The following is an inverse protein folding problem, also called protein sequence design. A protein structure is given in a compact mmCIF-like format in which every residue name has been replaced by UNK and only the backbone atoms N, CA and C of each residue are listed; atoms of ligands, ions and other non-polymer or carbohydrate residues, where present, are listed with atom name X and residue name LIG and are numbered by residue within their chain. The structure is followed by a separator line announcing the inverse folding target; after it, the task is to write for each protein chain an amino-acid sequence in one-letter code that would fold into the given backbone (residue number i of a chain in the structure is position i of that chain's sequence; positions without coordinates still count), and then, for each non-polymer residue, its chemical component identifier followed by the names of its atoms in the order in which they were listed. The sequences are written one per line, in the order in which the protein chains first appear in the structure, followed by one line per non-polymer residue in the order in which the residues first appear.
data_IF_594215701737
#
_entry.id   IF_594215701737
#
_cell.length_a   1.000
_cell.length_b   1.000
_cell.length_c   1.000
_cell.angle_alpha   90.00
_cell.angle_beta   90.00
_cell.angle_gamma   90.00
#
_symmetry.space_group_name_H-M   'P 1'
#
loop_
_entity.id
_entity.type
_entity.pdbx_description
1 polymer ?
#
# COMPACT_ATOMS: atom_id res chain seq x y z
N UNK A 1 30.78 -28.04 -19.00
CA UNK A 1 29.83 -27.21 -19.05
C UNK A 1 29.70 -27.15 -17.30
N UNK A 2 30.40 -28.17 -16.75
CA UNK A 2 29.88 -27.79 -15.16
C UNK A 2 30.33 -26.62 -14.54
N UNK A 3 31.55 -26.06 -14.91
CA UNK A 3 32.76 -25.24 -14.19
C UNK A 3 31.73 -23.52 -13.88
N UNK A 4 31.16 -23.32 -14.74
CA UNK A 4 30.29 -21.73 -14.90
C UNK A 4 29.19 -21.64 -13.80
N UNK A 5 28.80 -22.76 -13.02
CA UNK A 5 27.94 -23.03 -12.13
C UNK A 5 28.80 -23.12 -10.32
N UNK A 6 30.11 -22.48 -10.47
CA UNK A 6 30.81 -22.43 -9.40
C UNK A 6 31.06 -20.93 -9.26
N UNK A 7 30.78 -19.73 -9.91
CA UNK A 7 30.97 -18.31 -10.19
C UNK A 7 30.10 -17.74 -9.31
N UNK A 8 29.95 -16.44 -9.52
CA UNK A 8 28.55 -15.47 -8.95
C UNK A 8 27.54 -15.34 -9.21
N UNK A 9 27.27 -16.23 -10.44
CA UNK A 9 25.68 -16.63 -11.16
C UNK A 9 24.79 -17.99 -10.01
N UNK A 10 25.77 -18.39 -9.09
CA UNK A 10 24.98 -19.28 -8.48
C UNK A 10 24.38 -19.19 -7.10
N UNK A 11 25.55 -17.98 -6.37
CA UNK A 11 25.15 -17.47 -5.23
C UNK A 11 24.32 -16.34 -5.32
N UNK A 12 24.07 -15.49 -6.39
CA UNK A 12 22.84 -14.83 -7.13
C UNK A 12 21.10 -15.58 -6.84
N UNK A 13 21.79 -16.37 -8.15
CA UNK A 13 20.57 -17.44 -8.20
C UNK A 13 19.83 -17.98 -7.10
N UNK A 14 20.48 -18.61 -6.51
CA UNK A 14 20.22 -19.02 -4.93
C UNK A 14 19.08 -17.54 -4.23
N UNK A 15 19.52 -16.86 -4.03
CA UNK A 15 19.14 -15.07 -3.18
C UNK A 15 18.28 -14.67 -4.30
N UNK A 16 18.26 -14.99 -5.04
CA UNK A 16 16.75 -14.39 -6.16
C UNK A 16 16.18 -15.50 -6.01
N UNK A 17 16.27 -16.68 -6.20
CA UNK A 17 14.91 -17.85 -5.91
C UNK A 17 14.69 -17.70 -4.55
N UNK A 18 15.34 -17.65 -3.75
CA UNK A 18 14.78 -17.50 -2.52
C UNK A 18 13.65 -16.23 -1.92
N UNK A 19 14.17 -15.34 -2.86
CA UNK A 19 13.78 -13.99 -2.40
C UNK A 19 11.86 -14.01 -3.39
N UNK A 20 12.14 -14.75 -4.26
CA UNK A 20 11.03 -15.24 -5.23
C UNK A 20 9.84 -16.02 -4.79
N UNK A 21 10.35 -16.83 -3.77
CA UNK A 21 9.75 -17.89 -3.03
C UNK A 21 8.96 -17.40 -1.88
N UNK A 22 10.01 -16.59 -1.28
CA UNK A 22 9.05 -15.75 -0.15
C UNK A 22 8.08 -14.54 -0.85
N UNK A 23 7.73 -14.09 -1.67
CA UNK A 23 7.42 -13.42 -2.42
C UNK A 23 5.73 -14.19 -2.89
N UNK A 24 6.24 -15.22 -3.64
CA UNK A 24 5.41 -16.07 -4.20
C UNK A 24 4.52 -16.43 -2.72
N UNK A 25 4.95 -17.07 -1.34
CA UNK A 25 4.52 -17.26 -0.39
C UNK A 25 3.64 -16.30 0.14
N UNK A 26 3.59 -14.80 -0.14
CA UNK A 26 2.93 -13.64 0.37
C UNK A 26 2.35 -13.40 -0.51
N UNK A 27 2.11 -13.32 -1.75
CA UNK A 27 1.14 -13.33 -2.78
C UNK A 27 -0.33 -14.74 -2.96
N UNK A 28 0.39 -15.96 -2.66
CA UNK A 28 -0.49 -17.13 -2.31
C UNK A 28 -1.09 -16.86 -0.93
N UNK A 29 -0.37 -16.25 0.13
CA UNK A 29 -1.50 -16.22 1.44
C UNK A 29 -2.19 -14.71 1.13
N UNK A 30 -2.00 -14.12 0.46
CA UNK A 30 -3.42 -13.08 -0.09
C UNK A 30 -3.68 -12.90 -0.64
N UNK A 31 -4.12 -14.11 -1.14
CA UNK A 31 -5.05 -14.75 -2.86
C UNK A 31 -6.03 -15.92 -1.76
N UNK A 32 -4.90 -16.21 -0.72
CA UNK A 32 -5.94 -17.45 -0.12
C UNK A 32 -7.25 -16.59 1.42
N UNK A 33 -6.32 -15.44 1.39
CA UNK A 33 -7.14 -14.59 2.07
C UNK A 33 -8.59 -13.75 2.08
N UNK A 34 -8.50 -14.42 0.37
CA UNK A 34 -9.31 -13.56 -0.47
C UNK A 34 -8.86 -12.23 -0.10
N UNK A 35 -8.53 -11.17 0.22
CA UNK A 35 -7.57 -9.97 0.16
C UNK A 35 -8.20 -9.31 -1.25
N UNK A 36 -8.78 -7.87 -1.23
CA UNK A 36 -8.53 -7.55 -2.14
C UNK A 36 -7.40 -7.17 -3.33
N UNK A 37 -7.23 -7.73 -4.63
CA UNK A 37 -6.04 -7.88 -5.07
C UNK A 37 -5.55 -6.35 -5.87
N UNK A 38 -6.56 -5.82 -5.87
CA UNK A 38 -5.97 -4.15 -6.16
C UNK A 38 -5.82 -2.87 -5.26
N UNK A 39 -4.75 -4.05 -4.27
CA UNK A 39 -4.40 -3.05 -3.05
C UNK A 39 -2.81 -2.90 -3.50
N UNK A 40 -2.33 -1.76 -3.51
CA UNK A 40 -0.84 -1.12 -3.48
C UNK A 40 -0.09 -2.02 -3.11
N UNK A 41 -0.11 -2.60 -1.96
CA UNK A 41 0.74 -3.79 -1.80
C UNK A 41 0.91 -5.20 -2.41
N UNK A 42 -0.28 -5.60 -3.01
CA UNK A 42 -0.60 -6.70 -4.07
C UNK A 42 0.43 -6.25 -5.40
N UNK A 43 0.32 -4.80 -5.86
CA UNK A 43 0.83 -4.11 -6.75
C UNK A 43 2.65 -4.30 -6.80
N UNK A 44 3.14 -4.01 -5.42
CA UNK A 44 4.31 -3.99 -5.05
C UNK A 44 4.76 -5.45 -5.58
N UNK A 45 4.15 -6.38 -4.60
CA UNK A 45 4.47 -7.63 -4.24
C UNK A 45 4.42 -8.11 -5.87
N UNK A 46 3.41 -8.28 -7.04
CA UNK A 46 3.36 -8.90 -8.01
C UNK A 46 4.31 -8.68 -9.16
N UNK A 47 5.06 -6.82 -8.68
CA UNK A 47 6.14 -6.43 -9.65
C UNK A 47 7.32 -7.14 -9.14
N UNK A 48 7.78 -7.09 -8.24
CA UNK A 48 8.70 -7.59 -6.99
C UNK A 48 9.08 -9.09 -7.90
N UNK A 49 7.72 -10.15 -7.58
CA UNK A 49 8.01 -11.28 -8.10
C UNK A 49 8.54 -11.62 -9.63
N UNK A 50 7.93 -10.44 -10.41
CA UNK A 50 7.71 -10.76 -11.86
C UNK A 50 9.25 -10.37 -11.95
N UNK A 51 10.05 -9.18 -11.30
CA UNK A 51 11.37 -8.86 -11.15
C UNK A 51 12.36 -10.33 -11.10
N UNK A 52 11.72 -10.42 -9.53
CA UNK A 52 12.96 -11.90 -8.73
C UNK A 52 12.96 -12.90 -9.90
N UNK A 53 11.60 -13.37 -10.12
CA UNK A 53 11.71 -14.68 -11.24
C UNK A 53 12.18 -14.02 -12.66
N UNK A 54 12.26 -12.58 -13.14
CA UNK A 54 13.31 -12.43 -14.15
C UNK A 54 14.52 -12.94 -14.44
N UNK A 55 14.82 -12.08 -12.89
CA UNK A 55 16.95 -12.10 -12.34
C UNK A 55 17.14 -13.58 -12.07
N UNK A 56 15.72 -14.05 -11.65
CA UNK A 56 16.33 -16.04 -10.92
C UNK A 56 16.56 -16.94 -12.30
N UNK A 57 15.57 -16.34 -13.37
CA UNK A 57 15.69 -17.29 -14.89
C UNK A 57 17.29 -16.39 -15.31
N UNK A 58 17.53 -15.38 -15.46
CA UNK A 58 18.36 -14.47 -16.25
C UNK A 58 19.84 -15.34 -15.57
N UNK A 59 19.67 -15.34 -14.28
CA UNK A 59 21.17 -16.28 -13.49
C UNK A 59 21.36 -17.81 -13.89
N UNK A 60 20.06 -18.48 -13.58
CA UNK A 60 20.34 -20.22 -13.95
C UNK A 60 20.23 -20.51 -15.45
N UNK A 61 19.66 -19.50 -16.54
CA UNK A 61 20.22 -19.71 -17.59
C UNK A 61 21.15 -18.74 -18.43
N UNK A 62 22.51 -18.46 -17.46
CA UNK A 62 23.38 -16.96 -17.63
C UNK A 62 24.29 -17.87 -19.12
N UNK A 63 24.64 -18.93 -19.12
CA UNK A 63 25.46 -19.66 -20.25
C UNK A 63 24.45 -19.99 -21.14
N UNK A 64 23.56 -20.08 -21.18
CA UNK A 64 22.78 -20.06 -22.23
C UNK A 64 22.28 -18.73 -23.32
N UNK A 65 22.53 -17.96 -21.86
CA UNK A 65 22.15 -16.22 -22.75
C UNK A 65 23.67 -15.89 -22.79
N UNK A 66 24.60 -16.25 -22.44
CA UNK A 66 25.78 -15.38 -22.81
C UNK A 66 26.29 -15.90 -24.14
N UNK A 67 25.81 -17.20 -24.87
CA UNK A 67 25.64 -17.44 -26.21
C UNK A 67 25.44 -16.28 -27.01
N UNK A 68 24.25 -15.58 -26.59
CA UNK A 68 23.41 -14.59 -27.22
C UNK A 68 23.47 -13.21 -27.24
N UNK A 69 24.21 -12.57 -26.93
CA UNK A 69 24.85 -11.45 -26.92
C UNK A 69 23.56 -10.20 -26.56
N UNK A 70 22.32 -10.39 -27.91
CA UNK A 70 21.46 -9.44 -27.82
C UNK A 70 20.41 -10.20 -26.57
N UNK A 71 19.92 -11.34 -26.84
CA UNK A 71 19.36 -12.05 -25.48
C UNK A 71 19.99 -11.51 -23.82
N UNK A 72 20.95 -11.80 -24.15
CA UNK A 72 21.60 -11.28 -22.73
C UNK A 72 21.47 -9.86 -22.36
N UNK A 73 21.89 -9.03 -22.92
CA UNK A 73 21.36 -7.14 -22.77
C UNK A 73 19.90 -7.23 -22.47
N UNK A 74 18.98 -7.93 -23.42
CA UNK A 74 17.33 -7.76 -23.16
C UNK A 74 16.84 -8.46 -21.54
N UNK A 75 17.62 -9.34 -21.09
CA UNK A 75 16.97 -10.23 -20.31
C UNK A 75 17.63 -9.12 -19.15
N UNK A 76 18.88 -8.86 -19.40
CA UNK A 76 19.38 -7.92 -18.47
C UNK A 76 18.90 -6.34 -18.06
N UNK A 77 18.41 -6.14 -19.19
CA UNK A 77 17.64 -4.63 -18.95
C UNK A 77 15.82 -4.34 -18.62
N UNK A 78 15.48 -5.56 -18.93
CA UNK A 78 13.99 -5.55 -18.44
C UNK A 78 13.85 -5.76 -17.20
N UNK A 79 14.97 -6.40 -15.96
CA UNK A 79 14.46 -6.44 -14.37
C UNK A 79 14.72 -5.02 -14.37
N UNK A 80 15.49 -4.24 -14.94
CA UNK A 80 15.94 -2.66 -14.45
C UNK A 80 15.02 -1.93 -14.57
N UNK A 81 13.80 -2.22 -15.87
CA UNK A 81 12.81 -1.03 -16.17
C UNK A 81 11.73 -1.33 -15.49
N UNK A 82 11.66 -2.66 -14.57
CA UNK A 82 10.73 -3.00 -13.62
C UNK A 82 11.09 -2.46 -12.40
N UNK A 83 12.46 -2.75 -12.03
CA UNK A 83 12.20 -2.05 -10.71
C UNK A 83 12.63 -0.26 -10.65
N UNK A 84 13.06 0.19 -11.75
CA UNK A 84 12.20 1.84 -11.77
C UNK A 84 11.23 1.75 -11.86
N UNK A 85 10.23 0.99 -12.45
CA UNK A 85 8.55 0.78 -12.20
C UNK A 85 8.26 0.84 -10.55
N UNK A 86 8.93 -0.41 -9.98
CA UNK A 86 8.46 -0.50 -8.50
C UNK A 86 8.91 0.73 -7.87
N UNK A 87 9.97 1.70 -7.94
CA UNK A 87 10.18 2.93 -7.33
C UNK A 87 9.51 3.75 -7.91
N UNK A 88 9.13 4.09 -8.99
CA UNK A 88 7.70 5.06 -9.44
C UNK A 88 6.50 4.74 -8.48
N UNK A 89 6.21 3.40 -8.62
CA UNK A 89 5.27 3.04 -7.69
C UNK A 89 5.29 3.04 -6.02
N UNK A 90 6.26 3.17 -5.62
CA UNK A 90 6.76 3.42 -4.18
C UNK A 90 6.34 4.99 -4.37
N UNK A 91 7.22 6.12 -5.11
CA UNK A 91 6.79 7.46 -5.36
C UNK A 91 5.13 8.14 -5.09
N UNK A 92 4.80 7.34 -5.96
CA UNK A 92 2.94 7.61 -5.87
C UNK A 92 2.35 7.04 -4.77
N UNK A 93 3.06 5.72 -3.96
CA UNK A 93 2.34 5.60 -3.14
C UNK A 93 2.50 6.41 -1.97
N UNK A 94 4.11 7.02 -1.33
CA UNK A 94 4.07 8.03 -0.81
C UNK A 94 3.69 9.32 -0.96
N UNK A 95 3.43 10.08 -2.35
CA UNK A 95 2.35 11.19 -2.69
C UNK A 95 1.17 10.90 -2.42
N UNK A 96 0.62 9.87 -2.13
CA UNK A 96 -0.67 9.47 -2.10
C UNK A 96 -1.00 9.44 -0.17
N UNK A 97 -0.09 8.95 0.46
CA UNK A 97 0.05 8.68 1.75
C UNK A 97 0.10 10.27 2.29
N UNK A 98 1.13 11.17 1.97
CA UNK A 98 1.58 12.45 2.12
C UNK A 98 0.38 13.40 1.99
N UNK A 99 -0.20 13.42 1.06
CA UNK A 99 -1.51 14.47 1.05
C UNK A 99 -2.94 13.85 1.19
N UNK A 100 -2.64 13.10 2.02
CA UNK A 100 -4.18 11.96 2.27
C UNK A 100 -5.41 13.17 2.40
N UNK A 101 -5.43 13.87 3.16
CA UNK A 101 -6.40 15.42 3.32
C UNK A 101 -6.40 16.49 1.86
N UNK A 102 -5.20 16.99 1.39
CA UNK A 102 -5.45 17.87 0.32
C UNK A 102 -5.66 16.80 -0.52
N UNK A 103 -5.12 16.31 -1.41
CA UNK A 103 -5.18 15.11 -1.96
C UNK A 103 -6.89 15.19 -3.02
N UNK A 104 -7.56 15.63 -2.52
CA UNK A 104 -8.66 15.39 -2.77
C UNK A 104 -9.65 16.68 -3.65
N UNK A 105 -8.63 17.62 -3.41
CA UNK A 105 -9.14 18.81 -3.97
C UNK A 105 -8.51 19.79 -5.17
N UNK A 106 -7.15 19.92 -4.64
CA UNK A 106 -6.35 21.01 -6.28
C UNK A 106 -4.76 20.11 -6.75
N UNK A 107 -4.36 19.72 -5.72
CA UNK A 107 -3.09 19.13 -5.73
C UNK A 107 -2.57 18.11 -6.43
N UNK A 108 -3.70 16.86 -6.69
CA UNK A 108 -3.66 15.64 -7.70
C UNK A 108 -3.57 15.90 -8.35
N UNK A 109 -4.29 16.93 -9.34
CA UNK A 109 -4.44 17.19 -10.80
C UNK A 109 -3.24 17.18 -10.98
N UNK A 110 -2.62 18.69 -10.43
CA UNK A 110 -1.65 19.21 -11.57
C UNK A 110 -0.16 18.24 -10.72
N UNK A 111 -0.10 18.00 -9.63
CA UNK A 111 1.04 17.11 -9.02
C UNK A 111 1.14 15.29 -9.98
N UNK A 112 -0.04 15.18 -10.25
CA UNK A 112 0.02 14.09 -11.53
C UNK A 112 0.63 14.67 -12.34
N UNK A 113 -0.36 15.18 -13.27
CA UNK A 113 -0.03 16.10 -14.18
C UNK A 113 1.29 15.99 -14.44
N UNK A 114 2.60 16.31 -14.05
CA UNK A 114 3.92 16.88 -13.85
C UNK A 114 4.60 15.41 -13.72
N UNK A 115 4.24 14.61 -12.60
CA UNK A 115 4.85 13.62 -12.37
C UNK A 115 4.30 12.25 -13.37
N UNK A 116 3.13 12.35 -13.92
CA UNK A 116 2.56 11.33 -14.64
C UNK A 116 2.66 12.30 -15.90
N UNK A 117 3.56 12.92 -16.67
CA UNK A 117 3.40 13.32 -18.26
C UNK A 117 4.99 12.48 -18.15
N UNK A 118 6.30 13.14 -17.02
CA UNK A 118 7.32 12.39 -16.77
C UNK A 118 7.34 11.04 -16.91
N UNK A 119 6.34 10.25 -15.93
CA UNK A 119 5.69 8.83 -15.73
C UNK A 119 4.92 8.54 -17.44
N UNK A 120 4.16 9.38 -17.37
CA UNK A 120 3.17 8.96 -18.69
C UNK A 120 4.38 8.84 -19.90
N UNK A 121 5.44 9.39 -20.36
CA UNK A 121 5.83 8.82 -21.51
C UNK A 121 6.97 7.67 -20.83
N UNK A 122 6.63 7.13 -19.87
CA UNK A 122 7.71 5.82 -19.34
C UNK A 122 6.88 4.78 -19.49
N UNK A 123 5.24 5.11 -19.05
CA UNK A 123 4.05 4.34 -18.62
C UNK A 123 3.64 4.00 -20.11
N UNK A 124 3.80 5.18 -20.96
CA UNK A 124 2.66 4.76 -22.40
C UNK A 124 3.56 3.72 -23.22
N UNK A 125 4.48 3.62 -23.13
CA UNK A 125 5.58 2.36 -23.94
C UNK A 125 5.03 1.40 -22.75
N UNK A 126 5.12 1.42 -21.65
CA UNK A 126 4.67 0.42 -21.03
C UNK A 126 3.14 -0.26 -20.51
N UNK A 127 2.02 0.74 -20.89
CA UNK A 127 0.80 0.50 -21.11
C UNK A 127 0.38 0.67 -22.25
N UNK A 128 0.72 0.80 -23.39
CA UNK A 128 0.14 0.19 -24.81
C UNK A 128 0.75 -1.06 -24.72
N UNK A 129 1.92 -2.00 -24.16
CA UNK A 129 2.03 -3.58 -23.87
C UNK A 129 1.38 -3.97 -22.93
N UNK A 130 0.96 -3.53 -21.88
CA UNK A 130 0.43 -3.96 -20.80
C UNK A 130 -1.45 -3.60 -20.64
N UNK A 131 -1.45 -2.43 -20.82
CA UNK A 131 -2.96 -2.19 -21.03
C UNK A 131 -3.37 -2.71 -22.15
N UNK A 132 -2.73 -3.53 -23.10
CA UNK A 132 -3.33 -4.61 -23.97
C UNK A 132 -4.47 -5.57 -23.11
N UNK A 133 -3.19 -6.01 -22.74
CA UNK A 133 -2.97 -7.16 -21.74
C UNK A 133 -4.32 -6.98 -20.21
N UNK A 134 -4.52 -5.36 -19.39
CA UNK A 134 -5.04 -5.16 -18.88
C UNK A 134 -6.84 -5.25 -19.09
N UNK A 135 -6.75 -4.45 -20.28
CA UNK A 135 -8.19 -4.19 -20.28
C UNK A 135 -9.28 -5.82 -20.35
N UNK A 136 -8.42 -6.64 -21.30
CA UNK A 136 -8.94 -8.17 -20.89
C UNK A 136 -9.34 -8.36 -19.24
N UNK A 137 -8.84 -7.84 -18.36
CA UNK A 137 -9.00 -8.19 -17.06
C UNK A 137 -9.88 -6.97 -16.11
N UNK A 138 -9.71 -6.23 -16.63
CA UNK A 138 -10.57 -4.39 -15.46
C UNK A 138 -11.62 -4.46 -15.70
N UNK A 139 -12.69 -5.20 -16.50
CA UNK A 139 -14.17 -5.08 -16.94
C UNK A 139 -14.77 -5.46 -15.85
N UNK A 140 -14.23 -6.08 -14.66
CA UNK A 140 -14.51 -6.23 -13.55
C UNK A 140 -13.97 -5.90 -12.19
N UNK A 141 -14.84 -5.50 -10.86
CA UNK A 141 -14.59 -4.71 -9.75
C UNK A 141 -14.16 -3.65 -9.31
N UNK A 142 -14.84 -3.04 -8.29
CA UNK A 142 -15.14 -2.02 -7.95
C UNK A 142 -14.88 -1.97 -6.31
N UNK A 143 -14.37 -0.34 -5.98
CA UNK A 143 -14.47 0.15 -4.28
C UNK A 143 -13.55 -0.59 -2.99
N UNK A 144 -13.13 0.87 -2.21
CA UNK A 144 -13.10 0.62 -1.04
C UNK A 144 -11.84 -0.64 -0.13
N UNK A 145 -10.28 0.32 0.05
CA UNK A 145 -9.67 0.04 0.90
C UNK A 145 -9.31 1.29 1.19
N UNK A 146 -9.14 1.67 3.03
CA UNK A 146 -8.48 2.92 3.69
C UNK A 146 -7.73 2.18 4.32
N UNK A 147 -6.48 3.10 4.80
CA UNK A 147 -5.54 2.43 5.42
C UNK A 147 -5.04 3.57 5.94
N UNK A 148 -4.72 3.96 7.40
CA UNK A 148 -3.42 4.34 7.89
C UNK A 148 -2.55 3.81 8.00
N UNK A 149 -1.36 4.63 7.93
CA UNK A 149 0.06 4.14 7.78
C UNK A 149 1.01 4.67 8.79
N UNK A 150 1.55 4.07 9.56
CA UNK A 150 2.81 4.51 10.93
C UNK A 150 3.88 5.50 10.53
N UNK A 151 4.19 6.28 11.08
CA UNK A 151 5.38 6.93 11.64
C UNK A 151 6.75 6.19 11.02
N UNK A 152 6.76 4.76 11.57
CA UNK A 152 7.85 3.82 11.57
C UNK A 152 8.41 3.17 10.02
N UNK A 153 7.67 4.32 8.98
CA UNK A 153 8.19 3.77 7.29
C UNK A 153 9.17 4.89 7.16
N UNK A 154 9.53 6.10 7.56
CA UNK A 154 10.08 7.07 7.47
C UNK A 154 11.67 6.41 7.17
N UNK A 155 12.20 6.08 8.28
CA UNK A 155 13.50 5.34 7.84
C UNK A 155 13.77 4.05 6.73
N UNK A 156 12.99 3.06 6.82
CA UNK A 156 13.15 2.18 5.85
C UNK A 156 13.03 3.43 4.20
N UNK A 157 12.18 4.28 4.43
CA UNK A 157 11.99 4.97 2.90
C UNK A 157 13.29 5.75 2.25
N UNK A 158 13.87 6.38 3.36
CA UNK A 158 15.63 7.00 3.13
C UNK A 158 16.63 5.87 2.46
N UNK A 159 16.58 4.80 3.69
CA UNK A 159 17.25 3.78 2.89
C UNK A 159 17.33 3.45 1.48
N UNK A 160 15.73 3.50 0.83
CA UNK A 160 15.89 2.82 -0.18
C UNK A 160 16.16 3.72 -0.99
N UNK A 161 15.60 5.50 -0.78
CA UNK A 161 15.78 6.04 -1.64
C UNK A 161 17.76 6.22 -1.77
N UNK A 162 18.17 6.49 -0.64
CA UNK A 162 19.75 6.31 -0.36
C UNK A 162 20.65 5.16 -1.56
N UNK A 163 19.59 4.09 -1.39
CA UNK A 163 20.42 2.91 -2.51
C UNK A 163 20.05 3.17 -4.24
N UNK A 164 18.72 4.09 -4.12
CA UNK A 164 18.65 4.65 -5.34
C UNK A 164 18.94 5.55 -6.06
N UNK A 165 19.37 6.67 -5.11
CA UNK A 165 20.37 7.63 -5.58
C UNK A 165 21.57 7.56 -5.94
N UNK A 166 22.28 6.35 -5.23
CA UNK A 166 23.48 6.07 -5.32
C UNK A 166 23.83 5.00 -6.77
N UNK A 167 22.59 4.13 -6.61
CA UNK A 167 22.27 3.46 -8.31
C UNK A 167 22.25 4.31 -9.44
N UNK A 168 21.43 5.52 -9.35
CA UNK A 168 21.53 6.02 -10.58
C UNK A 168 22.28 6.87 -10.65
N UNK A 169 23.33 7.45 -9.73
CA UNK A 169 24.44 8.14 -9.43
C UNK A 169 25.87 7.09 -10.14
N UNK A 170 25.69 5.90 -9.81
CA UNK A 170 26.54 4.76 -10.64
C UNK A 170 26.30 4.46 -12.22
N UNK A 171 25.11 4.39 -12.41
CA UNK A 171 24.63 4.59 -13.67
C UNK A 171 24.80 6.03 -14.52
N UNK A 172 24.79 6.79 -14.32
CA UNK A 172 25.03 7.89 -14.73
C UNK A 172 26.33 7.82 -15.02
N UNK A 173 27.17 7.43 -13.99
CA UNK A 173 28.93 7.31 -14.28
C UNK A 173 29.53 6.56 -15.28
N UNK A 174 28.60 4.82 -15.41
CA UNK A 174 28.84 4.62 -16.09
C UNK A 174 28.68 4.37 -18.00
N UNK A 175 27.22 5.36 -18.02
CA UNK A 175 26.96 6.00 -19.16
C UNK A 175 28.19 6.35 -20.00
N UNK A 176 29.37 7.53 -18.92
CA UNK A 176 30.28 8.43 -19.64
C UNK A 176 31.69 7.01 -20.02
N UNK A 177 31.34 5.78 -19.95
CA UNK A 177 31.83 4.72 -20.02
C UNK A 177 33.07 4.45 -19.30
N UNK A 178 33.13 5.21 -18.19
CA UNK A 178 34.16 5.62 -17.18
C UNK A 178 34.84 4.27 -15.92
N UNK A 179 33.50 3.40 -16.27
CA UNK A 179 33.53 2.55 -15.25
C UNK A 179 32.20 1.30 -15.81
N UNK A 180 32.97 0.54 -16.79
CA UNK A 180 32.41 -0.91 -16.97
C UNK A 180 32.88 -2.11 -15.97
N UNK A 181 31.44 -2.57 -15.50
CA UNK A 181 32.00 -4.16 -15.09
C UNK A 181 31.93 -5.32 -16.38
N UNK A 182 32.75 -5.67 -16.48
CA UNK A 182 32.94 -6.63 -17.47
C UNK A 182 33.13 -7.97 -16.78
N UNK A 183 31.36 -8.75 -16.69
CA UNK A 183 31.43 -10.19 -16.62
C UNK A 183 31.97 -11.04 -17.61
N UNK A 184 33.81 -11.52 -17.38
CA UNK A 184 34.61 -12.16 -17.80
C UNK A 184 35.07 -13.07 -16.42
N UNK A 185 34.78 -14.58 -17.25
CA UNK A 185 35.27 -15.27 -16.17
C UNK A 185 36.63 -15.84 -15.55
N UNK A 186 37.85 -15.01 -16.14
CA UNK A 186 39.08 -14.70 -15.03
C UNK A 186 39.11 -13.40 -14.43
N UNK A 187 38.05 -12.65 -13.93
CA UNK A 187 37.45 -11.66 -13.07
C UNK A 187 38.07 -12.26 -11.48
N UNK A 188 39.43 -10.96 -11.02
CA UNK A 188 39.95 -11.45 -9.82
C UNK A 188 38.94 -11.82 -8.32
N UNK A 189 38.93 -12.40 -7.83
CA UNK A 189 38.26 -12.68 -6.53
C UNK A 189 37.31 -11.42 -5.72
N UNK A 190 38.46 -10.65 -5.75
CA UNK A 190 38.02 -9.49 -5.38
C UNK A 190 37.12 -8.78 -6.10
N UNK A 191 37.45 -8.67 -7.56
CA UNK A 191 35.97 -8.16 -8.65
C UNK A 191 34.75 -8.55 -8.37
N UNK A 192 35.08 -10.58 -8.68
CA UNK A 192 33.82 -11.11 -8.19
C UNK A 192 33.02 -10.70 -6.83
N UNK A 193 33.62 -10.57 -5.98
CA UNK A 193 33.21 -9.91 -4.54
C UNK A 193 32.65 -8.52 -4.69
N UNK A 194 33.81 -7.83 -5.56
CA UNK A 194 32.46 -6.27 -5.74
C UNK A 194 31.73 -6.35 -6.27
N UNK A 195 31.60 -6.60 -7.36
CA UNK A 195 30.44 -7.70 -8.37
C UNK A 195 28.93 -7.84 -7.87
N UNK A 196 29.95 -9.03 -6.93
CA UNK A 196 28.25 -9.25 -5.86
C UNK A 196 27.62 -9.06 -5.18
N UNK A 197 28.77 -7.79 -3.89
CA UNK A 197 28.11 -6.62 -3.27
C UNK A 197 27.19 -5.59 -4.14
N UNK A 198 27.98 -5.26 -5.16
CA UNK A 198 27.18 -4.33 -6.36
C UNK A 198 25.80 -4.87 -6.62
N UNK A 199 25.70 -5.90 -6.84
CA UNK A 199 24.31 -6.45 -7.11
C UNK A 199 23.03 -6.40 -5.60
N UNK A 200 24.44 -6.86 -4.59
CA UNK A 200 23.41 -7.23 -3.03
C UNK A 200 22.79 -6.01 -2.70
N UNK A 201 23.95 -4.44 -2.66
CA UNK A 201 23.13 -3.56 -1.76
C UNK A 201 22.59 -2.65 -3.22
N UNK A 202 22.32 -3.05 -4.46
CA UNK A 202 21.75 -2.14 -5.23
C UNK A 202 20.62 -2.84 -5.86
N UNK A 203 19.85 -3.97 -5.58
CA UNK A 203 19.34 -5.08 -6.41
C UNK A 203 18.43 -5.42 -4.71
N UNK A 204 19.28 -6.29 -4.48
CA UNK A 204 18.49 -7.43 -3.10
C UNK A 204 17.81 -6.24 -1.45
N UNK A 205 19.04 -5.40 -1.08
CA UNK A 205 18.56 -4.66 -0.17
C UNK A 205 17.40 -4.09 -0.28
N UNK A 206 17.18 -2.53 -1.49
CA UNK A 206 16.23 -2.12 -1.48
C UNK A 206 14.79 -2.92 -1.64
N UNK A 207 14.74 -4.56 -2.48
CA UNK A 207 13.77 -5.28 -2.37
C UNK A 207 14.02 -5.42 -0.89
N UNK A 208 14.22 -6.07 -0.33
CA UNK A 208 14.18 -6.69 1.43
C UNK A 208 13.71 -5.44 2.07
N UNK A 209 13.84 -4.25 1.89
CA UNK A 209 13.22 -3.25 2.68
C UNK A 209 12.08 -2.85 2.00
N UNK A 210 11.55 -3.14 0.49
CA UNK A 210 10.28 -3.03 -0.02
C UNK A 210 9.39 -4.25 0.95
N UNK A 211 10.13 -5.29 1.26
CA UNK A 211 9.35 -6.27 1.20
C UNK A 211 9.24 -6.27 3.05
N UNK A 212 10.17 -5.41 3.64
CA UNK A 212 9.85 -5.17 5.19
C UNK A 212 8.95 -4.06 5.40
N UNK A 213 8.62 -3.09 4.82
CA UNK A 213 8.02 -1.82 4.52
C UNK A 213 6.71 -2.78 4.68
N UNK A 214 6.21 -3.68 3.89
CA UNK A 214 4.65 -4.51 3.56
C UNK A 214 4.67 -5.97 4.61
N UNK A 215 5.65 -6.30 4.90
CA UNK A 215 6.05 -7.71 5.70
C UNK A 215 4.54 -7.30 7.00
N UNK A 216 4.71 -6.51 7.66
CA UNK A 216 3.85 -5.94 8.25
C UNK A 216 2.25 -5.75 7.96
N UNK A 217 1.50 -6.73 7.19
CA UNK A 217 0.39 -6.72 7.55
C UNK A 217 -0.25 -6.20 8.41
N UNK A 218 -0.96 -4.87 8.87
CA UNK A 218 -1.98 -5.14 10.11
C UNK A 218 -2.52 -6.04 9.72
N UNK A 219 -2.78 -6.92 11.19
CA UNK A 219 -4.14 -7.74 11.19
C UNK A 219 -5.59 -6.77 10.95
N UNK A 220 -6.01 -6.51 9.97
CA UNK A 220 -7.77 -6.31 9.87
C UNK A 220 -8.04 -7.28 10.36
N UNK A 221 -8.79 -6.64 11.68
CA UNK A 221 -9.54 -8.28 12.46
C UNK A 221 -11.03 -7.86 11.66
N UNK A 222 -10.71 -8.55 10.61
CA UNK A 222 -11.95 -9.51 10.02
C UNK A 222 -12.85 -10.42 11.00
N UNK A 223 -12.97 -9.76 12.41
CA UNK A 223 -13.83 -10.68 13.48
C UNK A 223 -14.75 -9.61 13.60
N UNK A 224 -15.24 -8.80 12.68
CA UNK A 224 -16.35 -8.26 12.93
C UNK A 224 -17.54 -9.13 12.59
N UNK A 225 -17.67 -10.15 11.87
CA UNK A 225 -18.27 -11.10 12.04
C UNK A 225 -18.28 -12.20 12.85
N UNK A 226 -17.48 -12.08 13.66
CA UNK A 226 -17.51 -12.47 15.36
C UNK A 226 -18.45 -11.53 16.22
N UNK A 227 -20.19 -12.17 16.63
CA UNK A 227 -20.96 -11.27 17.09
C UNK A 227 -21.84 -10.42 16.30
N UNK A 228 -21.77 -10.43 15.12
CA UNK A 228 -23.78 -10.35 14.70
C UNK A 228 -24.42 -11.84 15.27
N UNK A 229 -24.23 -12.03 16.00
CA UNK A 229 -24.82 -12.99 16.91
C UNK A 229 -25.97 -12.18 17.73
N UNK A 230 -27.04 -11.56 16.95
CA UNK A 230 -28.40 -12.15 16.93
C UNK A 230 -29.15 -12.24 18.16
N UNK A 231 -28.54 -11.15 19.47
CA UNK A 231 -29.64 -11.16 20.23
C UNK A 231 -30.47 -9.26 19.61
N UNK A 232 -30.76 -9.65 17.98
CA UNK A 232 -32.48 -8.98 18.02
C UNK A 232 -32.94 -9.93 19.13
N UNK A 233 -33.97 -9.22 19.99
CA UNK A 233 -34.52 -10.11 20.84
C UNK A 233 -34.81 -9.74 22.37
N UNK A 234 -34.22 -8.40 23.02
CA UNK A 234 -34.46 -7.95 23.96
C UNK A 234 -33.74 -6.76 24.29
N UNK A 235 -34.01 -5.68 23.62
CA UNK A 235 -34.91 -4.07 24.24
C UNK A 235 -36.60 -4.34 23.34
N UNK A 236 -37.25 -5.31 24.47
CA UNK A 236 -37.88 -5.11 25.12
C UNK A 236 -37.99 -3.82 25.71
N UNK A 237 -38.91 -2.37 25.34
CA UNK A 237 -38.74 -1.30 25.85
C UNK A 237 -39.38 -1.95 27.32
N UNK A 238 -39.26 -1.38 28.48
CA UNK A 238 -39.73 -1.96 29.77
C UNK A 238 -41.92 -1.11 29.10
N UNK A 239 -43.00 -1.80 29.50
CA UNK A 239 -43.97 -1.01 29.25
C UNK A 239 -44.17 0.13 29.73
N UNK A 240 -44.06 1.75 29.27
CA UNK A 240 -44.27 2.62 29.99
C UNK A 240 -45.61 2.20 31.45
N UNK A 241 -45.10 1.97 32.63
CA UNK A 241 -45.72 1.98 33.16
C UNK A 241 -46.46 3.99 33.52
N UNK A 242 -47.36 3.83 33.24
CA UNK A 242 -48.20 4.99 32.95
C UNK A 242 -47.75 5.99 34.55
N UNK A 243 -46.59 7.28 34.66
CA UNK A 243 -46.53 7.91 34.97
C UNK A 243 -47.31 8.78 36.20
N UNK A 244 -47.39 7.87 37.43
CA UNK A 244 -48.08 8.31 38.41
C UNK A 244 -47.87 9.84 38.38
N UNK A 245 -48.81 10.77 39.12
CA UNK A 245 -48.60 11.87 38.72
C UNK A 245 -48.10 12.07 40.39
N UNK A 246 -47.18 12.71 40.96
CA UNK A 246 -47.13 13.29 42.04
C UNK A 246 -45.85 12.35 42.99
N UNK A 247 -45.19 11.84 42.30
CA UNK A 247 -43.98 10.83 43.22
C UNK A 247 -42.79 12.22 43.24
N UNK A 248 -42.09 12.56 43.58
CA UNK A 248 -40.74 13.70 44.16
C UNK A 248 -40.01 12.91 43.36
N UNK A 249 -39.67 13.21 42.32
CA UNK A 249 -38.19 12.21 41.49
C UNK A 249 -36.91 12.69 42.64
N UNK A 250 -36.46 11.82 43.75
CA UNK A 250 -35.31 12.09 44.31
C UNK A 250 -34.30 12.23 43.74
N UNK A 251 -33.49 13.54 43.39
CA UNK A 251 -32.30 13.91 42.45
C UNK A 251 -31.59 13.06 42.57
N UNK A 252 -31.29 11.86 42.24
CA UNK A 252 -29.88 11.27 42.04
C UNK A 252 -28.79 12.50 41.72
N UNK A 253 -27.82 12.35 42.37
CA UNK A 253 -26.53 13.35 41.86
C UNK A 253 -26.14 13.15 40.42
N UNK A 254 -25.92 14.09 39.70
CA UNK A 254 -25.96 13.71 38.26
C UNK A 254 -24.65 13.23 37.94
N UNK A 255 -25.05 11.77 37.67
CA UNK A 255 -23.56 11.06 36.72
C UNK A 255 -23.38 11.36 35.02
N UNK A 256 -24.27 12.34 34.82
CA UNK A 256 -24.08 12.83 33.12
C UNK A 256 -22.77 12.98 32.86
N UNK A 257 -21.82 12.89 33.75
CA UNK A 257 -20.54 13.54 33.68
C UNK A 257 -19.67 11.98 33.93
N UNK A 258 -20.41 10.70 34.75
CA UNK A 258 -19.60 9.81 34.54
C UNK A 258 -19.58 8.70 34.07
N UNK A 259 -20.43 9.44 32.70
CA UNK A 259 -20.46 8.02 31.08
C UNK A 259 -19.65 8.06 30.03
N UNK A 260 -18.52 7.27 30.29
CA UNK A 260 -17.67 7.50 29.35
C UNK A 260 -17.76 7.26 28.16
N UNK A 261 -18.76 6.74 27.47
CA UNK A 261 -19.06 6.42 26.19
C UNK A 261 -19.46 7.70 25.74
N UNK A 262 -20.10 8.61 26.47
CA UNK A 262 -20.56 9.75 26.10
C UNK A 262 -20.16 10.17 24.64
N UNK A 263 -18.74 9.99 24.71
CA UNK A 263 -17.91 11.05 23.69
C UNK A 263 -17.53 9.88 22.18
N UNK A 264 -17.93 9.09 22.64
CA UNK A 264 -17.78 7.76 21.39
C UNK A 264 -18.66 7.83 20.67
N UNK A 265 -19.84 8.88 20.49
CA UNK A 265 -21.42 9.08 19.71
C UNK A 265 -20.86 9.73 18.40
N UNK A 266 -19.76 10.92 18.46
CA UNK A 266 -19.96 11.52 16.97
C UNK A 266 -19.41 11.05 15.93
N UNK A 267 -19.01 9.54 16.34
CA UNK A 267 -18.30 9.15 14.80
C UNK A 267 -19.49 7.73 13.97
N UNK A 268 -19.61 8.64 12.92
CA UNK A 268 -19.85 8.11 12.02
C UNK A 268 -21.31 7.83 11.82
N UNK A 269 -22.26 7.57 12.79
CA UNK A 269 -23.47 7.43 12.52
C UNK A 269 -24.75 8.79 11.27
N UNK A 270 -24.08 9.94 11.47
CA UNK A 270 -24.30 11.26 10.50
C UNK A 270 -24.90 10.72 9.40
N UNK A 271 -24.28 9.71 8.75
CA UNK A 271 -24.77 9.57 7.24
C UNK A 271 -26.04 7.95 7.09
N UNK A 272 -26.50 7.54 8.16
CA UNK A 272 -27.39 6.61 8.10
C UNK A 272 -29.20 7.41 8.47
N UNK A 273 -28.65 8.29 8.71
CA UNK A 273 -29.96 9.35 8.81
C UNK A 273 -30.87 10.29 7.99
N UNK A 274 -30.36 9.86 6.97
CA UNK A 274 -31.16 10.34 5.77
C UNK A 274 -31.71 9.38 4.76
N UNK A 275 -32.87 8.78 5.17
CA UNK A 275 -33.66 8.27 4.06
C UNK A 275 -35.10 7.64 4.94
N UNK A 276 -35.82 8.49 5.23
CA UNK A 276 -37.93 8.04 5.54
C UNK A 276 -37.83 8.12 6.88
N UNK A 277 -36.97 8.33 7.87
CA UNK A 277 -37.56 8.94 9.43
C UNK A 277 -38.25 9.76 9.55
N UNK A 278 -39.50 10.20 9.54
CA UNK A 278 -40.43 11.23 9.63
C UNK A 278 -39.86 12.23 10.76
N UNK A 279 -40.02 13.46 10.21
CA UNK A 279 -39.51 14.63 10.61
C UNK A 279 -40.69 14.88 12.39
N UNK A 280 -40.56 14.00 13.59
CA UNK A 280 -41.55 14.54 14.23
C UNK A 280 -40.87 15.01 15.63
N UNK A 281 -40.24 15.90 15.32
CA UNK A 281 -39.78 17.30 16.12
C UNK A 281 -39.79 18.58 15.78
N UNK A 282 -41.99 18.48 15.76
CA UNK A 282 -42.94 19.97 15.71
C UNK A 282 -42.35 20.58 17.00
N UNK A 283 -42.36 21.69 17.36
CA UNK A 283 -42.80 22.70 18.62
C UNK A 283 -41.63 22.43 19.90
N UNK A 284 -41.30 23.51 19.85
CA UNK A 284 -41.21 24.63 20.94
C UNK A 284 -41.03 24.34 22.28
N UNK A 285 -40.03 22.95 22.80
CA UNK A 285 -39.41 23.11 24.08
C UNK A 285 -38.42 22.91 24.02
N UNK A 286 -37.20 23.41 23.54
CA UNK A 286 -36.11 23.23 23.82
C UNK A 286 -35.68 24.26 25.03
N UNK A 287 -35.12 23.24 26.60
CA UNK A 287 -35.18 24.34 27.86
C UNK A 287 -33.75 25.18 27.88
N UNK A 288 -33.64 25.60 26.47
CA UNK A 288 -32.22 26.39 26.12
C UNK A 288 -32.43 27.27 25.54
N UNK A 289 -33.75 27.79 24.98
CA UNK A 289 -34.48 28.89 23.91
C UNK A 289 -34.39 30.02 25.49
N UNK A 290 -32.79 30.52 25.10
CA UNK A 290 -32.24 32.32 25.90
C UNK A 290 -33.33 33.15 25.44
N UNK A 291 -34.29 33.19 24.20
CA UNK A 291 -34.91 33.98 23.29
C UNK A 291 -35.63 35.20 24.43
N UNK A 292 -35.79 36.28 24.58
CA UNK A 292 -36.47 37.03 25.80
C UNK A 292 -37.21 37.14 25.00
N UNK A 293 -38.79 37.06 25.88
CA UNK A 293 -40.11 37.42 25.66
C UNK A 293 -39.97 38.79 25.65
N UNK A 294 -40.66 39.22 23.97
CA UNK A 294 -40.94 40.69 23.98
C UNK A 294 -41.92 41.21 24.61
N UNK A 295 -42.00 41.84 25.93
CA UNK A 295 -43.17 42.34 26.81
C UNK A 295 -44.48 42.97 25.67
N UNK A 296 -45.44 42.97 25.63
CA UNK A 296 -46.46 43.72 25.00
C UNK A 296 -46.26 45.01 25.93
N UNK A 297 -46.20 46.59 25.09
CA UNK A 297 -46.81 47.47 25.41
C UNK A 297 -48.16 47.29 25.04
N UNK A 298 -48.88 48.24 26.39
CA UNK A 298 -50.06 48.82 26.19
C UNK A 298 -50.06 50.10 25.55
#
# INVERSE_FOLDING_TARGET
MTSYFSGIPFPLLILYSSLTLIVSFQIVRILYNKHNIFSFRFGFLLLGFIWGLLRAIFWGFFDIFSSNKAVLTTFFLIPINIQFATFSLLVLFYAHVVHRTTWERFTRMRFTIVYSSVNIILLVLQIAFYGWKLRIIKQNTNRHLQSQLPLSIIPITFFIFLCFTSRCVYDFIAAFGKVNISLSDQLSLRENLTVFFTYLVWEILPYILILVLFWRIPTTHIGGLARRNKNVNSFAYPPQTAVIPGRIIQQQPSRLFLDPQRYDSDDETTNLLHKGSPVLYSGRHSPYSTTPISGSSE
#
